data_IF_781565250866
#
_entry.id   IF_781565250866
#
_cell.length_a   1.000
_cell.length_b   1.000
_cell.length_c   1.000
_cell.angle_alpha   90.00
_cell.angle_beta   90.00
_cell.angle_gamma   90.00
#
_symmetry.space_group_name_H-M   'P 1'
#
loop_
_entity.id
_entity.type
_entity.pdbx_description
1 polymer ?
#
# COMPACT_ATOMS: atom_id res chain seq x y z
N UNK A 1 -12.02 19.99 21.88
CA UNK A 1 -12.97 19.10 21.54
C UNK A 1 -12.30 18.36 21.59
N UNK A 2 -12.55 17.28 22.24
CA UNK A 2 -11.90 15.41 21.91
C UNK A 2 -12.55 14.56 20.86
N UNK A 3 -11.87 14.72 19.86
CA UNK A 3 -12.35 13.51 19.20
C UNK A 3 -11.95 12.39 19.86
N UNK A 4 -12.73 11.37 19.84
CA UNK A 4 -12.69 9.93 20.47
C UNK A 4 -11.62 9.25 19.13
N UNK A 5 -10.67 8.59 19.80
CA UNK A 5 -9.92 7.84 19.20
C UNK A 5 -9.97 6.21 19.21
N UNK A 6 -10.36 4.99 17.98
CA UNK A 6 -10.67 3.94 18.38
C UNK A 6 -9.51 2.87 17.55
N UNK A 7 -9.16 2.23 17.65
CA UNK A 7 -7.64 0.86 17.39
C UNK A 7 -8.28 -0.29 17.51
N UNK A 8 -8.47 -1.06 16.42
CA UNK A 8 -8.67 -2.29 16.56
C UNK A 8 -7.63 -2.88 15.63
N UNK A 9 -7.50 -3.98 15.85
CA UNK A 9 -6.19 -4.73 15.55
C UNK A 9 -6.69 -5.68 14.87
N UNK A 10 -8.03 -6.27 14.06
CA UNK A 10 -8.83 -6.69 12.75
C UNK A 10 -9.80 -5.84 12.41
N UNK A 11 -9.40 -6.00 10.94
CA UNK A 11 -10.71 -5.51 10.13
C UNK A 11 -11.83 -6.00 10.70
N UNK A 12 -12.22 -7.23 11.03
CA UNK A 12 -13.26 -7.76 11.49
C UNK A 12 -14.05 -7.03 12.67
N UNK A 13 -13.49 -6.71 13.32
CA UNK A 13 -14.04 -5.49 14.95
C UNK A 13 -14.29 -4.20 14.74
N UNK A 14 -14.36 -3.99 13.69
CA UNK A 14 -14.70 -2.83 12.85
C UNK A 14 -16.37 -2.97 12.46
N UNK A 15 -17.14 -2.74 13.19
CA UNK A 15 -18.56 -2.45 13.39
C UNK A 15 -18.81 -1.33 11.79
N UNK A 16 -19.93 -2.55 11.19
CA UNK A 16 -20.67 -1.79 9.79
C UNK A 16 -21.07 -0.61 9.56
N UNK A 17 -21.50 -0.10 11.13
CA UNK A 17 -22.11 1.59 11.34
C UNK A 17 -20.88 2.39 10.84
N UNK A 18 -19.65 1.93 11.30
CA UNK A 18 -18.35 3.18 10.93
C UNK A 18 -17.85 2.73 9.65
N UNK A 19 -18.03 1.65 9.14
CA UNK A 19 -18.10 1.56 7.04
C UNK A 19 -18.99 2.38 6.74
N UNK A 20 -20.46 2.39 6.89
CA UNK A 20 -21.65 3.19 6.64
C UNK A 20 -21.20 4.62 6.89
N UNK A 21 -20.69 4.99 7.94
CA UNK A 21 -20.32 6.51 8.33
C UNK A 21 -19.48 7.30 7.00
N UNK A 22 -18.47 6.22 7.07
CA UNK A 22 -16.81 6.67 6.87
C UNK A 22 -16.91 6.93 4.79
N UNK A 23 -18.32 5.86 4.51
CA UNK A 23 -18.63 6.31 2.64
C UNK A 23 -17.08 5.91 2.23
N UNK A 24 -16.34 5.61 2.18
CA UNK A 24 -15.03 4.97 1.84
C UNK A 24 -14.61 4.00 0.59
N UNK A 25 -15.87 3.00 1.11
CA UNK A 25 -15.86 1.22 -0.47
C UNK A 25 -16.09 1.90 -1.30
N UNK A 26 -16.14 3.32 -1.99
CA UNK A 26 -15.66 3.35 -3.48
C UNK A 26 -14.53 3.49 -3.86
N UNK A 27 -13.69 3.51 -3.09
CA UNK A 27 -12.18 3.26 -3.10
C UNK A 27 -12.14 1.73 -2.69
N UNK A 28 -11.54 0.73 -3.63
CA UNK A 28 -11.65 -1.06 -2.88
C UNK A 28 -10.94 -0.90 -2.19
N UNK A 29 -9.26 -0.52 -1.90
CA UNK A 29 -8.45 -0.77 -1.03
C UNK A 29 -9.03 0.02 0.38
N UNK A 30 -9.79 0.81 0.26
CA UNK A 30 -10.57 0.78 1.80
C UNK A 30 -11.83 -0.23 2.29
N UNK A 31 -11.88 -0.83 1.21
CA UNK A 31 -13.49 -2.00 1.71
C UNK A 31 -12.72 -2.87 2.85
N UNK A 32 -14.02 -3.24 3.10
CA UNK A 32 -13.71 -4.29 4.27
C UNK A 32 -13.38 -5.31 3.94
N UNK A 33 -14.07 -5.83 2.93
CA UNK A 33 -13.37 -7.17 2.13
C UNK A 33 -12.09 -7.32 1.69
N UNK A 34 -11.70 -6.20 1.17
CA UNK A 34 -9.89 -6.16 0.41
C UNK A 34 -9.21 -6.25 1.70
N UNK A 35 -9.43 -5.46 2.33
CA UNK A 35 -8.74 -5.31 3.84
C UNK A 35 -8.44 -6.55 4.85
N UNK A 36 -10.15 -7.35 4.73
CA UNK A 36 -9.76 -8.40 5.17
C UNK A 36 -9.07 -9.92 4.71
N UNK A 37 -9.31 -9.89 3.02
CA UNK A 37 -8.53 -10.65 2.44
C UNK A 37 -6.89 -10.18 2.45
N UNK A 38 -6.27 -8.89 2.53
CA UNK A 38 -5.07 -8.87 2.97
C UNK A 38 -4.47 -9.40 3.92
N UNK A 39 -5.45 -9.20 5.22
CA UNK A 39 -5.15 -9.08 6.67
C UNK A 39 -4.59 -10.72 6.77
N UNK A 40 -5.81 -11.46 6.59
CA UNK A 40 -5.72 -12.85 6.79
C UNK A 40 -4.84 -13.33 6.06
N UNK A 41 -4.25 -13.46 4.82
CA UNK A 41 -3.54 -14.34 4.00
C UNK A 41 -1.98 -13.60 4.39
N UNK A 42 -1.74 -12.97 4.98
CA UNK A 42 -0.64 -11.96 5.23
C UNK A 42 -0.08 -12.12 6.65
N UNK A 43 -0.07 -13.16 7.30
CA UNK A 43 0.56 -12.95 8.58
C UNK A 43 1.14 -12.45 9.21
N UNK A 44 2.65 -12.39 7.99
CA UNK A 44 3.74 -12.46 8.41
C UNK A 44 4.03 -10.52 8.94
N UNK A 45 2.80 -10.16 8.37
CA UNK A 45 2.76 -8.64 9.05
C UNK A 45 1.91 -8.39 10.30
N UNK A 46 1.93 -7.38 10.82
CA UNK A 46 1.05 -7.35 12.16
C UNK A 46 0.11 -5.79 11.64
N UNK A 47 -0.85 -6.23 11.51
CA UNK A 47 -2.14 -4.77 11.36
C UNK A 47 -2.52 -4.20 12.65
N UNK A 48 -3.26 -3.01 12.09
CA UNK A 48 -4.20 -2.64 12.80
C UNK A 48 -5.01 -1.21 12.45
N UNK A 49 -5.81 -0.84 12.66
CA UNK A 49 -6.72 0.08 12.18
C UNK A 49 -7.05 1.45 13.26
N UNK A 50 -6.96 2.58 13.11
CA UNK A 50 -7.25 3.89 13.38
C UNK A 50 -8.80 4.97 12.83
N UNK A 51 -9.63 4.89 13.65
CA UNK A 51 -10.56 5.22 13.49
C UNK A 51 -10.73 6.61 14.15
N UNK A 52 -11.04 7.53 13.66
CA UNK A 52 -11.58 9.24 14.37
C UNK A 52 -12.79 8.94 14.19
N UNK A 53 -13.46 9.78 15.08
CA UNK A 53 -15.04 10.33 15.51
C UNK A 53 -14.85 11.64 15.70
N UNK A 54 -15.79 12.26 15.16
CA UNK A 54 -16.55 13.91 15.93
C UNK A 54 -16.74 13.81 17.43
N UNK A 55 -17.51 15.19 17.46
CA UNK A 55 -17.90 15.13 18.85
C UNK A 55 -19.33 14.62 18.87
N UNK A 56 -19.87 13.92 17.98
CA UNK A 56 -21.00 13.02 17.66
C UNK A 56 -20.86 12.07 17.67
N UNK A 57 -19.46 11.77 18.00
CA UNK A 57 -19.24 9.66 17.60
C UNK A 57 -19.42 9.53 16.31
N UNK A 58 -19.39 10.49 15.65
CA UNK A 58 -19.54 9.90 13.81
C UNK A 58 -18.10 9.63 13.33
N UNK A 59 -18.15 8.69 12.65
CA UNK A 59 -16.71 8.69 11.95
C UNK A 59 -16.30 9.10 10.70
N UNK A 60 -14.83 9.94 10.78
CA UNK A 60 -14.47 11.09 9.99
C UNK A 60 -12.94 10.73 9.29
N UNK A 61 -12.71 9.67 10.21
CA UNK A 61 -11.39 9.09 9.00
C UNK A 61 -11.24 8.22 9.28
N UNK A 62 -10.15 7.25 8.98
CA UNK A 62 -9.63 5.60 9.07
C UNK A 62 -8.45 5.72 8.27
N UNK A 63 -7.32 5.06 9.38
CA UNK A 63 -6.26 5.13 8.73
C UNK A 63 -5.61 3.70 8.62
N UNK A 64 -5.13 2.45 7.73
CA UNK A 64 -4.59 1.32 7.79
C UNK A 64 -2.81 1.39 7.96
N UNK A 65 -2.99 0.84 8.96
CA UNK A 65 -1.43 0.64 9.56
C UNK A 65 -1.18 -0.59 9.39
N UNK A 66 0.36 -1.10 8.81
CA UNK A 66 0.83 -2.64 8.58
C UNK A 66 2.11 -2.56 9.61
N UNK A 67 2.42 -3.49 10.35
CA UNK A 67 3.85 -2.89 10.57
C UNK A 67 4.63 -4.31 10.54
N UNK A 68 6.18 -4.21 9.85
CA UNK A 68 6.62 -5.23 9.24
C UNK A 68 7.81 -5.27 9.55
N UNK A 69 7.96 -6.79 9.77
CA UNK A 69 9.69 -7.09 10.39
C UNK A 69 10.28 -7.37 9.46
N UNK A 70 11.47 -6.43 9.07
CA UNK A 70 12.53 -6.26 8.17
C UNK A 70 13.60 -6.73 8.40
N UNK A 71 14.24 -7.46 7.54
CA UNK A 71 15.88 -8.20 7.86
C UNK A 71 16.64 -7.16 6.85
N UNK A 72 17.86 -6.55 7.61
CA UNK A 72 18.79 -6.12 6.57
C UNK A 72 19.54 -7.53 5.66
N UNK A 73 20.16 -7.99 5.96
CA UNK A 73 20.56 -9.73 5.69
C UNK A 73 19.94 -9.84 3.74
N UNK A 74 18.56 -9.72 4.38
CA UNK A 74 17.88 -10.02 3.22
C UNK A 74 18.39 -8.83 1.62
N UNK A 75 19.01 -8.07 1.69
CA UNK A 75 19.94 -7.09 0.86
C UNK A 75 21.16 -7.25 0.41
N UNK A 76 20.99 -8.89 -0.17
CA UNK A 76 22.57 -9.30 -0.39
C UNK A 76 23.19 -8.49 -1.88
N UNK A 77 22.89 -7.58 -2.58
CA UNK A 77 23.71 -7.17 -3.71
C UNK A 77 23.10 -5.96 -4.01
N UNK A 78 24.22 -4.60 -3.76
CA UNK A 78 23.82 -3.63 -4.12
C UNK A 78 22.75 -2.80 -3.62
N UNK A 79 23.57 -1.60 -2.91
CA UNK A 79 22.36 -0.61 -2.13
C UNK A 79 21.88 0.17 -2.90
N UNK A 80 20.02 -0.21 -3.09
CA UNK A 80 19.29 0.39 -4.11
C UNK A 80 19.51 2.12 -3.79
N UNK A 81 19.33 3.00 -4.54
CA UNK A 81 19.16 4.45 -4.08
C UNK A 81 17.76 4.76 -3.34
N UNK A 82 17.09 4.03 -2.47
CA UNK A 82 16.18 3.92 -1.57
C UNK A 82 16.84 3.85 -0.25
N UNK A 83 17.60 2.60 -0.86
CA UNK A 83 18.48 1.83 0.60
C UNK A 83 19.45 2.97 1.18
N UNK A 84 19.94 3.23 0.08
CA UNK A 84 20.95 4.23 0.04
C UNK A 84 20.54 5.81 0.81
N UNK A 85 19.41 6.34 1.13
CA UNK A 85 18.26 6.81 1.50
C UNK A 85 17.97 7.10 2.56
N UNK A 86 17.47 5.77 2.78
CA UNK A 86 17.22 5.37 4.06
C UNK A 86 18.21 4.98 5.00
N UNK A 87 19.71 4.49 4.54
CA UNK A 87 20.62 4.29 5.15
C UNK A 87 21.69 5.64 5.87
N UNK A 88 20.92 6.29 4.59
CA UNK A 88 21.78 7.67 4.91
C UNK A 88 21.06 8.76 5.93
N UNK A 89 19.50 8.52 6.25
CA UNK A 89 18.83 8.73 7.22
C UNK A 89 18.90 8.34 8.40
N UNK A 90 18.76 6.99 8.17
CA UNK A 90 19.57 6.21 9.35
C UNK A 90 20.47 6.59 9.92
N UNK A 91 21.88 6.38 9.05
CA UNK A 91 23.21 7.31 9.55
C UNK A 91 23.02 8.80 10.84
N UNK A 92 22.12 9.80 9.85
CA UNK A 92 22.17 10.80 10.35
C UNK A 92 21.54 10.85 11.62
N UNK A 93 20.48 9.81 11.86
CA UNK A 93 19.77 9.72 13.05
C UNK A 93 20.66 8.92 14.27
N UNK A 94 21.19 8.32 13.88
CA UNK A 94 22.75 7.10 14.73
C UNK A 94 21.79 6.12 14.70
N UNK A 95 20.78 5.27 13.86
CA UNK A 95 20.60 3.91 13.67
C UNK A 95 21.20 3.21 12.93
N UNK A 96 22.25 2.74 13.83
CA UNK A 96 23.20 1.75 13.11
C UNK A 96 22.70 0.53 12.50
N UNK A 97 23.06 -0.25 11.78
CA UNK A 97 22.51 -1.45 11.06
C UNK A 97 22.79 -2.59 12.45
N UNK A 98 21.67 -2.28 13.30
CA UNK A 98 21.93 -4.10 14.45
C UNK A 98 22.05 -5.72 13.65
N UNK A 99 22.37 -6.18 14.11
CA UNK A 99 22.09 -7.52 13.80
C UNK A 99 20.36 -8.19 13.60
N UNK A 100 19.58 -6.87 14.57
CA UNK A 100 18.30 -7.65 14.31
C UNK A 100 17.40 -6.74 13.57
N UNK A 101 16.37 -7.83 13.28
CA UNK A 101 15.73 -7.23 12.07
C UNK A 101 14.74 -5.52 13.04
N UNK A 102 14.56 -4.56 11.52
CA UNK A 102 13.95 -3.45 11.99
C UNK A 102 12.39 -3.62 11.66
N UNK A 103 11.69 -3.00 12.79
CA UNK A 103 10.43 -2.74 12.80
C UNK A 103 9.75 -1.72 12.25
N UNK A 104 9.61 -1.69 10.95
CA UNK A 104 9.00 -0.91 10.10
C UNK A 104 7.57 -0.46 10.44
N UNK A 105 7.04 -0.01 10.69
CA UNK A 105 5.37 0.52 10.12
C UNK A 105 4.78 1.42 9.26
N UNK A 106 4.36 0.91 8.21
CA UNK A 106 3.61 1.52 7.14
C UNK A 106 2.20 1.81 7.22
N UNK A 107 2.03 3.55 7.22
CA UNK A 107 0.52 3.96 6.95
C UNK A 107 0.41 3.39 5.60
N UNK A 108 -0.62 3.07 4.88
CA UNK A 108 -0.51 2.70 3.53
C UNK A 108 -0.17 1.24 3.54
N UNK A 109 -0.61 0.86 2.08
CA UNK A 109 -0.93 -0.44 1.65
C UNK A 109 0.84 -1.12 1.29
N UNK A 110 1.45 -1.92 2.08
CA UNK A 110 2.63 -2.63 1.29
C UNK A 110 2.61 -2.89 -0.05
N UNK A 111 1.70 -3.50 -0.59
CA UNK A 111 1.35 -4.13 -2.02
C UNK A 111 1.10 -3.21 -3.03
N UNK A 112 0.64 -2.29 -3.10
CA UNK A 112 0.21 -1.81 -3.75
C UNK A 112 0.49 0.08 -3.89
N UNK A 113 0.74 0.78 -5.12
CA UNK A 113 0.91 2.04 -5.18
C UNK A 113 -0.26 2.97 -5.11
N UNK A 114 -0.02 4.27 -4.09
CA UNK A 114 -1.34 5.12 -4.08
C UNK A 114 -1.71 5.40 -2.52
N UNK A 115 -2.55 6.61 -2.23
CA UNK A 115 -3.10 7.18 -1.30
C UNK A 115 -4.24 5.94 -0.47
N UNK A 116 -3.83 4.71 -0.28
CA UNK A 116 -4.22 3.62 0.22
C UNK A 116 -4.44 3.66 2.01
N UNK A 117 -3.58 4.70 2.52
CA UNK A 117 -3.20 4.34 3.89
C UNK A 117 -4.30 4.92 5.07
N UNK A 118 -4.62 5.94 4.27
CA UNK A 118 -5.69 6.91 5.23
C UNK A 118 -6.45 7.68 4.25
N UNK A 119 -7.51 7.63 4.75
CA UNK A 119 -9.01 7.83 4.21
C UNK A 119 -9.62 9.40 5.56
N UNK A 120 -9.62 10.20 4.81
CA UNK A 120 -10.49 11.33 5.66
C UNK A 120 -11.63 12.27 4.39
N UNK A 121 -12.83 12.07 5.67
CA UNK A 121 -13.79 12.78 4.80
C UNK A 121 -13.56 14.22 4.10
N UNK A 122 -14.41 14.87 3.23
CA UNK A 122 -14.45 15.68 2.38
C UNK A 122 -14.67 17.11 3.42
N UNK A 123 -15.62 16.47 4.43
CA UNK A 123 -16.37 18.06 5.09
C UNK A 123 -15.22 18.40 5.91
N UNK A 124 -14.16 17.76 6.22
CA UNK A 124 -13.33 17.40 7.19
C UNK A 124 -11.99 18.40 6.99
N UNK A 125 -11.45 18.99 8.25
CA UNK A 125 -10.38 19.90 8.02
C UNK A 125 -8.95 19.08 7.63
N UNK A 126 -8.73 18.41 6.46
CA UNK A 126 -7.30 17.16 6.56
C UNK A 126 -6.70 17.74 6.94
N UNK A 127 -5.86 18.32 7.12
CA UNK A 127 -4.31 18.92 7.73
C UNK A 127 -4.71 18.46 9.51
N UNK A 128 -5.66 18.85 10.03
CA UNK A 128 -5.81 18.88 11.46
C UNK A 128 -6.08 17.47 11.65
N UNK A 129 -6.45 16.58 10.55
CA UNK A 129 -7.40 15.32 10.93
C UNK A 129 -5.48 14.55 10.52
N UNK A 130 -5.28 14.90 9.64
CA UNK A 130 -4.00 13.93 9.31
C UNK A 130 -3.09 13.75 10.60
N UNK A 131 -2.89 15.27 11.21
CA UNK A 131 -2.00 15.35 12.62
C UNK A 131 -2.43 14.79 13.97
N UNK A 132 -3.95 14.40 13.75
CA UNK A 132 -4.72 13.79 14.49
C UNK A 132 -4.42 11.88 14.60
N UNK A 133 -4.60 11.68 13.29
CA UNK A 133 -4.36 10.22 13.13
C UNK A 133 -2.72 9.79 13.20
N UNK A 134 -1.94 11.17 12.65
CA UNK A 134 -0.60 10.58 13.29
C UNK A 134 -0.34 9.77 14.58
N UNK A 135 -0.49 11.16 15.32
CA UNK A 135 -0.78 11.35 16.85
C UNK A 135 -1.11 10.16 17.66
N UNK A 136 -2.31 9.53 16.88
CA UNK A 136 -2.85 8.23 17.48
C UNK A 136 -2.09 6.88 17.16
N UNK A 137 -1.70 7.51 16.06
CA UNK A 137 -0.44 5.89 15.84
C UNK A 137 0.59 5.52 16.90
N UNK A 138 1.13 6.70 16.47
CA UNK A 138 2.43 7.14 17.50
C UNK A 138 2.17 6.32 18.81
N UNK A 139 0.91 7.28 19.69
CA UNK A 139 1.46 7.28 20.91
C UNK A 139 0.30 5.65 20.84
N UNK A 140 0.23 5.05 20.00
CA UNK A 140 -0.66 3.46 19.93
C UNK A 140 0.59 2.70 20.32
N UNK A 141 1.53 2.87 19.30
CA UNK A 141 2.75 2.06 18.90
C UNK A 141 3.53 2.45 20.54
N UNK A 142 3.95 3.22 20.77
CA UNK A 142 4.82 3.87 22.14
C UNK A 142 3.94 2.92 23.37
N UNK A 143 2.96 2.93 23.75
CA UNK A 143 2.34 2.28 24.23
C UNK A 143 2.13 0.58 24.21
N UNK A 144 2.38 -0.20 23.02
CA UNK A 144 2.13 -1.28 23.24
C UNK A 144 3.28 -2.42 22.40
N UNK A 145 4.19 -1.52 21.33
CA UNK A 145 5.45 -2.17 21.38
C UNK A 145 6.51 -1.86 22.34
N UNK A 146 6.62 -1.76 23.25
CA UNK A 146 7.46 -1.13 24.14
C UNK A 146 8.73 -2.71 24.10
N UNK A 147 8.29 -3.59 24.03
CA UNK A 147 9.42 -5.16 24.14
C UNK A 147 9.97 -4.80 22.59
N UNK A 148 9.63 -4.29 21.47
CA UNK A 148 9.91 -4.25 20.21
C UNK A 148 9.48 -3.00 18.95
N UNK A 149 10.35 -2.20 20.00
CA UNK A 149 9.98 -0.58 19.33
C UNK A 149 9.64 -0.63 17.88
N UNK A 150 8.84 0.28 16.96
CA UNK A 150 9.05 0.87 16.23
C UNK A 150 10.23 1.72 15.71
N UNK A 151 11.19 1.09 14.99
CA UNK A 151 12.19 2.09 14.18
C UNK A 151 11.89 2.87 13.25
N UNK A 152 10.77 2.41 12.08
CA UNK A 152 10.59 3.31 11.27
C UNK A 152 9.22 3.73 10.88
N UNK A 153 8.62 4.76 10.76
CA UNK A 153 7.47 4.73 10.59
C UNK A 153 7.50 5.83 9.09
N UNK A 154 6.46 5.32 8.40
CA UNK A 154 6.33 5.74 7.06
C UNK A 154 4.81 5.85 6.51
N UNK A 155 4.78 7.31 6.41
CA UNK A 155 3.20 7.29 5.39
C UNK A 155 3.23 7.49 4.42
N UNK A 156 2.73 6.85 3.21
CA UNK A 156 2.87 6.92 2.16
C UNK A 156 2.47 7.14 1.01
N UNK A 157 3.12 7.62 0.03
CA UNK A 157 2.23 7.44 -1.32
C UNK A 157 1.25 8.34 -1.79
N UNK A 158 1.52 9.74 -0.74
CA UNK A 158 1.04 10.95 -1.23
C UNK A 158 0.97 11.62 -2.43
N UNK A 159 0.18 11.74 -3.14
CA UNK A 159 0.07 12.34 -4.60
C UNK A 159 0.41 13.86 -4.63
N UNK A 160 0.82 14.20 -5.56
CA UNK A 160 0.85 16.25 -5.36
C UNK A 160 -0.43 16.64 -4.91
N UNK A 161 -1.22 16.41 -5.56
CA UNK A 161 -2.82 17.34 -4.78
C UNK A 161 -2.39 17.17 -3.26
N UNK A 162 -2.21 16.21 -2.44
CA UNK A 162 -2.10 15.85 -1.38
C UNK A 162 -1.27 16.25 -0.31
N UNK A 163 0.10 17.00 -0.90
CA UNK A 163 1.34 17.48 -0.30
C UNK A 163 1.53 18.42 0.61
N UNK A 164 -0.13 19.69 0.85
CA UNK A 164 -0.02 20.77 0.98
C UNK A 164 -0.94 19.69 2.80
N UNK A 165 -1.04 18.48 2.76
CA UNK A 165 -1.73 18.02 3.75
C UNK A 165 -0.90 17.40 4.44
N UNK A 166 -0.14 16.66 3.73
CA UNK A 166 1.02 15.94 3.99
C UNK A 166 2.23 16.94 4.47
N UNK A 167 2.57 18.16 4.25
CA UNK A 167 3.19 18.61 5.20
C UNK A 167 3.15 19.03 6.63
N UNK A 168 1.88 18.85 7.15
CA UNK A 168 1.37 19.05 8.69
C UNK A 168 2.36 17.87 9.00
N UNK A 169 3.08 16.87 8.41
CA UNK A 169 3.63 15.37 9.22
C UNK A 169 4.69 16.19 9.14
N UNK A 170 5.88 17.35 8.84
CA UNK A 170 6.89 17.66 9.31
C UNK A 170 6.98 18.39 10.98
N UNK A 171 5.56 18.58 11.12
CA UNK A 171 5.83 19.30 12.47
C UNK A 171 5.42 18.11 13.80
N UNK A 172 5.37 17.21 13.21
CA UNK A 172 5.70 15.79 13.86
C UNK A 172 6.77 15.14 13.71
N UNK A 173 7.86 15.37 13.06
CA UNK A 173 9.19 15.36 13.32
C UNK A 173 9.29 14.34 11.94
N UNK A 174 8.12 14.02 10.84
CA UNK A 174 8.53 13.47 9.56
C UNK A 174 9.35 14.38 8.61
N UNK A 175 10.04 13.38 7.64
CA UNK A 175 10.72 13.78 6.17
C UNK A 175 10.05 13.53 5.54
N UNK A 176 10.17 14.09 4.28
CA UNK A 176 9.55 13.77 2.72
C UNK A 176 10.54 13.76 2.57
N UNK A 177 10.60 12.02 1.97
CA UNK A 177 11.35 11.64 0.41
C UNK A 177 10.17 11.08 -0.69
N UNK A 178 11.13 11.37 -1.88
CA UNK A 178 10.58 10.53 -2.90
C UNK A 178 10.87 9.02 -3.18
N UNK A 179 10.31 8.61 -4.15
CA UNK A 179 10.65 7.15 -4.25
C UNK A 179 10.67 7.07 -5.75
N UNK A 180 11.04 6.34 -6.51
CA UNK A 180 10.52 6.16 -8.16
C UNK A 180 9.40 6.79 -8.58
N UNK A 181 9.65 7.21 -10.03
CA UNK A 181 8.55 7.75 -10.41
C UNK A 181 7.15 6.86 -10.75
N UNK A 182 5.93 7.30 -10.63
CA UNK A 182 5.13 6.31 -11.10
C UNK A 182 4.81 6.64 -12.51
N UNK A 183 4.84 6.03 -12.93
CA UNK A 183 4.42 5.86 -14.59
C UNK A 183 2.73 6.18 -14.79
N UNK A 184 1.93 6.74 -15.33
CA UNK A 184 0.50 6.64 -15.69
C UNK A 184 0.56 7.43 -17.08
N UNK A 185 -0.29 6.21 -17.58
CA UNK A 185 -0.70 6.41 -19.05
C UNK A 185 -2.30 7.22 -19.26
N UNK A 186 -2.68 8.30 -19.23
CA UNK A 186 -3.99 8.64 -19.35
C UNK A 186 -4.33 7.96 -21.02
N UNK A 187 -5.86 7.19 -20.59
CA UNK A 187 -6.08 6.72 -22.22
C UNK A 187 -7.24 7.82 -22.68
N UNK A 188 -6.52 8.63 -23.71
CA UNK A 188 -7.25 9.30 -24.76
C UNK A 188 -8.76 8.74 -25.21
N UNK A 189 -10.20 9.54 -24.67
CA UNK A 189 -11.32 9.68 -25.54
C UNK A 189 -11.49 8.48 -27.07
N UNK A 190 -10.24 9.36 -27.81
CA UNK A 190 -10.62 8.79 -29.10
C UNK A 190 -10.11 7.72 -29.25
N UNK A 191 -9.39 6.87 -28.42
CA UNK A 191 -8.83 5.47 -28.45
C UNK A 191 -10.18 4.67 -28.28
N UNK A 192 -10.37 4.04 -29.16
CA UNK A 192 -11.66 2.82 -28.70
C UNK A 192 -10.78 1.61 -29.15
N UNK A 193 -9.57 1.69 -29.65
CA UNK A 193 -8.73 0.20 -29.65
C UNK A 193 -7.48 0.56 -29.72
N UNK A 194 -6.48 -0.65 -29.60
CA UNK A 194 -4.87 -0.56 -29.76
C UNK A 194 -4.26 -0.11 -30.82
N UNK A 195 -5.22 -0.33 -32.15
CA UNK A 195 -4.60 0.39 -33.43
C UNK A 195 -4.75 2.25 -33.57
N UNK A 196 -5.81 2.67 -33.06
CA UNK A 196 -6.02 3.97 -32.31
C UNK A 196 -4.96 4.71 -31.52
N UNK A 197 -4.79 3.92 -30.71
CA UNK A 197 -3.28 4.16 -29.67
C UNK A 197 -2.03 4.30 -30.42
N UNK A 198 -1.70 2.84 -31.42
CA UNK A 198 -0.57 2.97 -32.02
C UNK A 198 -0.24 3.98 -33.33
N UNK A 199 -1.87 4.61 -33.53
CA UNK A 199 -1.47 5.83 -34.61
C UNK A 199 -1.15 6.95 -33.60
N UNK A 200 -1.48 7.26 -32.48
CA UNK A 200 -1.06 8.24 -31.56
C UNK A 200 0.63 8.12 -31.46
N UNK A 201 1.04 7.25 -31.08
CA UNK A 201 2.66 7.01 -30.92
C UNK A 201 3.72 8.04 -32.59
N UNK A 202 4.26 8.27 -31.96
CA UNK A 202 6.34 8.62 -32.79
C UNK A 202 6.53 7.12 -33.28
N UNK A 203 6.65 7.22 -34.73
CA UNK A 203 6.97 6.18 -35.37
C UNK A 203 8.08 4.83 -35.14
N UNK A 204 9.09 5.57 -34.20
CA UNK A 204 9.85 4.67 -33.36
C UNK A 204 9.13 4.04 -32.56
N UNK A 205 8.41 4.61 -31.73
CA UNK A 205 7.40 3.97 -30.46
C UNK A 205 6.44 2.78 -31.16
N UNK A 206 5.81 3.26 -32.22
CA UNK A 206 4.81 2.48 -33.24
C UNK A 206 5.69 1.15 -33.48
N UNK A 207 6.88 0.83 -34.11
CA UNK A 207 7.58 0.26 -34.53
C UNK A 207 7.89 -1.28 -33.06
N UNK A 208 7.97 -0.11 -32.12
CA UNK A 208 8.61 -1.22 -31.40
C UNK A 208 7.35 -1.87 -30.43
N UNK A 209 5.89 -0.79 -30.54
CA UNK A 209 4.83 -1.63 -30.06
C UNK A 209 4.40 -2.72 -30.82
N UNK A 210 4.36 -2.20 -31.87
CA UNK A 210 3.92 -3.46 -33.24
C UNK A 210 4.76 -4.54 -33.03
N UNK A 211 5.98 -4.45 -32.65
CA UNK A 211 7.17 -5.63 -32.73
C UNK A 211 6.25 -6.63 -31.89
N UNK A 212 6.19 -6.17 -30.47
CA UNK A 212 5.82 -6.56 -29.42
C UNK A 212 5.24 -7.31 -29.57
N UNK A 213 3.53 -6.72 -29.97
CA UNK A 213 2.44 -6.99 -30.45
C UNK A 213 2.29 -8.30 -31.01
N UNK A 214 3.28 -8.58 -32.14
CA UNK A 214 3.61 -9.53 -33.16
C UNK A 214 4.23 -10.98 -32.19
N UNK A 215 4.98 -10.57 -31.18
CA UNK A 215 5.84 -11.46 -30.38
C UNK A 215 5.03 -12.11 -29.31
N UNK A 216 3.66 -11.15 -29.35
CA UNK A 216 3.18 -11.84 -28.04
C UNK A 216 1.75 -12.52 -28.53
N UNK A 217 1.49 -13.00 -30.26
CA UNK A 217 0.75 -14.14 -30.37
C UNK A 217 0.75 -15.20 -30.33
N UNK A 218 2.21 -15.80 -29.98
CA UNK A 218 2.46 -17.07 -29.55
C UNK A 218 2.25 -17.42 -27.82
N UNK A 219 1.91 -16.23 -27.43
CA UNK A 219 1.46 -16.24 -25.67
C UNK A 219 -0.06 -16.85 -25.36
N UNK A 220 -0.06 -17.85 -24.70
CA UNK A 220 -1.34 -17.68 -24.20
C UNK A 220 -1.91 -17.52 -22.90
N UNK A 221 -2.81 -16.63 -23.06
CA UNK A 221 -3.61 -16.15 -21.89
C UNK A 221 -4.66 -16.62 -21.09
N UNK A 222 -4.51 -17.16 -20.31
CA UNK A 222 -5.11 -18.38 -19.23
C UNK A 222 -5.65 -17.17 -18.01
N UNK A 223 -7.11 -17.15 -17.59
CA UNK A 223 -7.87 -16.60 -16.75
C UNK A 223 -7.61 -17.33 -15.24
N UNK A 224 -6.83 -16.70 -14.54
CA UNK A 224 -6.94 -17.89 -13.17
C UNK A 224 -8.38 -17.42 -12.49
N UNK A 225 -9.11 -18.17 -12.51
CA UNK A 225 -10.67 -18.32 -11.26
C UNK A 225 -10.20 -18.98 -10.00
N UNK A 226 -11.48 -18.96 -8.90
CA UNK A 226 -11.04 -19.32 -7.75
C UNK A 226 -11.45 -20.98 -7.82
N UNK A 227 -12.02 -21.54 -9.11
CA UNK A 227 -12.24 -22.84 -9.24
C UNK A 227 -10.42 -23.79 -9.89
N UNK A 228 -9.97 -22.91 -10.36
CA UNK A 228 -8.71 -23.30 -10.78
C UNK A 228 -7.19 -22.42 -10.36
N UNK A 229 -7.73 -21.81 -9.09
CA UNK A 229 -6.59 -21.21 -8.24
C UNK A 229 -5.25 -22.29 -7.88
N UNK A 230 -6.34 -23.18 -7.04
CA UNK A 230 -5.45 -24.17 -6.13
C UNK A 230 -4.46 -24.88 -7.01
N UNK A 231 -4.43 -25.51 -8.60
CA UNK A 231 -3.97 -25.71 -9.09
C UNK A 231 -2.38 -24.95 -9.70
N UNK A 232 -2.68 -23.62 -10.29
CA UNK A 232 -2.21 -22.94 -10.79
C UNK A 232 -1.10 -22.33 -9.61
N UNK A 233 -1.75 -21.95 -8.03
CA UNK A 233 -1.00 -20.84 -7.18
C UNK A 233 0.58 -21.61 -7.06
N UNK A 234 1.14 -22.83 -7.11
CA UNK A 234 2.37 -23.31 -6.74
C UNK A 234 2.98 -22.67 -8.05
N UNK A 235 2.62 -23.10 -9.62
CA UNK A 235 3.61 -22.17 -10.43
C UNK A 235 3.86 -20.49 -10.24
N UNK A 236 2.46 -19.95 -9.73
CA UNK A 236 2.35 -18.42 -9.55
C UNK A 236 3.59 -18.28 -8.36
N UNK A 237 3.36 -18.80 -7.19
CA UNK A 237 4.76 -18.32 -6.35
C UNK A 237 5.62 -18.98 -6.59
N UNK A 238 6.36 -19.69 -7.63
CA UNK A 238 7.93 -20.07 -8.03
C UNK A 238 8.14 -18.87 -9.46
N UNK A 239 7.44 -18.22 -9.72
CA UNK A 239 7.37 -17.39 -10.93
C UNK A 239 7.23 -16.14 -9.89
N UNK A 240 6.92 -15.26 -8.97
CA UNK A 240 6.82 -14.62 -7.99
C UNK A 240 7.89 -14.38 -7.29
N UNK A 241 8.25 -15.29 -6.78
CA UNK A 241 9.65 -15.41 -5.87
C UNK A 241 11.03 -15.18 -6.76
N UNK A 242 11.13 -15.77 -8.06
CA UNK A 242 11.55 -15.28 -8.83
C UNK A 242 11.80 -13.85 -9.64
N UNK A 243 10.84 -13.33 -9.84
CA UNK A 243 11.24 -12.21 -9.73
C UNK A 243 11.10 -11.48 -8.60
N UNK A 244 10.96 -11.55 -7.57
CA UNK A 244 10.70 -10.68 -6.37
C UNK A 244 12.45 -11.00 -6.11
N UNK A 245 13.26 -11.94 -5.89
CA UNK A 245 14.62 -11.90 -5.74
C UNK A 245 15.56 -11.38 -6.40
N UNK A 246 14.77 -10.92 -7.59
CA UNK A 246 15.42 -9.54 -8.46
C UNK A 246 15.58 -8.53 -8.10
N UNK A 247 14.63 -7.90 -7.02
CA UNK A 247 14.19 -6.56 -6.90
C UNK A 247 15.90 -5.86 -5.56
N UNK A 248 15.76 -5.03 -6.39
CA UNK A 248 16.66 -4.21 -5.46
C UNK A 248 16.20 -3.82 -4.15
N UNK A 249 15.36 -3.89 -3.69
CA UNK A 249 14.07 -3.28 -2.59
C UNK A 249 12.95 -4.59 -2.47
N UNK A 250 12.70 -5.17 -1.74
CA UNK A 250 11.36 -5.63 -1.08
C UNK A 250 11.13 -5.47 0.39
N UNK A 251 9.93 -4.60 0.84
CA UNK A 251 9.33 -4.86 2.11
C UNK A 251 8.81 -6.05 2.61
N UNK A 252 8.40 -7.07 1.80
CA UNK A 252 8.15 -8.04 2.03
C UNK A 252 7.65 -9.03 1.38
N UNK A 253 7.44 -9.87 1.20
CA UNK A 253 6.17 -11.24 -0.01
C UNK A 253 5.11 -11.11 0.33
N UNK A 254 4.58 -11.00 -0.80
CA UNK A 254 3.02 -10.92 -0.82
C UNK A 254 2.40 -12.20 -0.97
N UNK A 255 1.55 -12.93 -0.13
CA UNK A 255 0.95 -14.08 0.21
C UNK A 255 -0.28 -14.29 -1.61
N UNK A 256 0.14 -14.85 -2.43
CA UNK A 256 -0.77 -15.14 -3.62
C UNK A 256 -2.16 -15.79 -3.20
N UNK A 257 -2.02 -16.31 -1.99
CA UNK A 257 -3.82 -16.66 -1.53
C UNK A 257 -4.42 -15.61 -1.38
N UNK A 258 -3.63 -14.35 -1.31
CA UNK A 258 -4.72 -13.03 -1.20
C UNK A 258 -5.38 -12.75 -2.26
N UNK A 259 -5.07 -13.12 -3.81
CA UNK A 259 -6.09 -12.96 -5.12
C UNK A 259 -6.75 -14.16 -4.89
N UNK A 260 -6.71 -15.34 -4.63
CA UNK A 260 -8.48 -16.12 -4.24
C UNK A 260 -9.34 -15.23 -3.66
N UNK A 261 -8.88 -14.94 -2.17
CA UNK A 261 -9.86 -14.32 -1.26
C UNK A 261 -10.48 -13.21 -1.77
N UNK A 262 -9.49 -12.72 -2.65
CA UNK A 262 -9.97 -11.20 -3.20
C UNK A 262 -11.19 -11.59 -4.67
N UNK A 263 -11.07 -12.57 -5.34
CA UNK A 263 -11.88 -12.68 -5.98
C UNK A 263 -13.45 -13.35 -5.48
N UNK A 264 -13.22 -14.45 -4.52
CA UNK A 264 -14.06 -14.88 -3.42
C UNK A 264 -14.74 -13.26 -2.84
N UNK A 265 -14.30 -12.55 -2.85
CA UNK A 265 -14.86 -11.34 -1.69
C UNK A 265 -15.70 -10.21 -2.70
N UNK A 266 -14.67 -10.10 -3.68
CA UNK A 266 -14.94 -8.91 -4.28
C UNK A 266 -15.65 -9.04 -5.73
N UNK A 267 -15.75 -10.51 -6.27
CA UNK A 267 -16.51 -11.18 -6.90
C UNK A 267 -16.05 -10.34 -8.38
N UNK A 268 -16.89 -10.08 -9.90
CA UNK A 268 -16.84 -9.48 -10.94
C UNK A 268 -16.94 -8.29 -10.89
N UNK A 269 -16.32 -7.39 -9.52
CA UNK A 269 -15.76 -5.94 -9.44
C UNK A 269 -14.70 -5.93 -10.13
N UNK A 270 -14.48 -4.68 -10.80
CA UNK A 270 -13.66 -4.21 -11.58
C UNK A 270 -12.17 -4.94 -11.04
N UNK A 271 -11.57 -5.64 -12.52
CA UNK A 271 -10.13 -6.38 -12.00
C UNK A 271 -9.34 -5.41 -11.64
N UNK A 272 -8.67 -6.06 -10.53
CA UNK A 272 -7.77 -5.11 -9.61
C UNK A 272 -6.28 -5.79 -10.62
#
# INVERSE_FOLDING_TARGET
>A
MSNNTFIFHQISEIPKKIWDELDCSSNVYFSSEYLDAVEKNNDHLTFFYVVLTDTKQKAIAFASVQIITFHLDAIENDLSTIVKRVTSLARKFKILPSEKPLQILSCGNSFVSGEHGIFIKNDQNKKTVLRKLAKAILKHTEKNYKERPIDIFIMKDFVAASLTISNELISLGYYSFNVEPNMKLTIHENWQNFDHYLTSLKTKFRVKAKKALKLSHNLLVKEITVENFDEQVKEMTELYKRVASKADFNLGAFNLATYKSLKEKLGDHPKV
#
